data_IF_668976014164
#
_entry.id   IF_668976014164
#
_cell.length_a   1.000
_cell.length_b   1.000
_cell.length_c   1.000
_cell.angle_alpha   90.00
_cell.angle_beta   90.00
_cell.angle_gamma   90.00
#
_symmetry.space_group_name_H-M   'P 1'
#
loop_
_entity.id
_entity.type
_entity.pdbx_description
1 polymer ?
#
# COMPACT_ATOMS: atom_id res chain seq x y z
N UNK A 1 12.20 2.50 -16.66
CA UNK A 1 11.89 1.08 -16.12
C UNK A 1 10.89 1.41 -15.66
N UNK A 2 10.07 1.00 -15.78
CA UNK A 2 8.89 0.92 -15.05
C UNK A 2 8.39 0.32 -13.26
N UNK A 3 8.43 0.85 -12.37
CA UNK A 3 8.07 0.55 -10.92
C UNK A 3 7.70 -0.91 -11.19
N UNK A 4 6.53 -1.34 -11.19
CA UNK A 4 6.00 -2.75 -11.85
C UNK A 4 6.76 -3.43 -12.09
N UNK A 5 8.41 -3.35 -13.47
CA UNK A 5 8.91 -4.09 -13.61
C UNK A 5 10.35 -4.65 -12.92
N UNK A 6 10.58 -3.17 -11.94
CA UNK A 6 11.32 -3.35 -10.64
C UNK A 6 11.35 -4.09 -10.06
N UNK A 7 9.77 -4.11 -8.95
CA UNK A 7 8.98 -4.92 -8.17
C UNK A 7 8.80 -6.33 -8.63
N UNK A 8 8.86 -6.83 -10.01
CA UNK A 8 9.11 -8.18 -10.34
C UNK A 8 10.43 -8.78 -10.41
N UNK A 9 11.42 -7.55 -10.52
CA UNK A 9 12.78 -8.29 -11.03
C UNK A 9 13.16 -8.61 -9.59
N UNK A 10 12.50 -7.56 -8.08
CA UNK A 10 12.93 -7.81 -6.80
C UNK A 10 12.48 -8.90 -6.22
N UNK A 11 11.43 -9.61 -6.97
CA UNK A 11 10.83 -10.68 -6.40
C UNK A 11 11.13 -12.15 -7.31
N UNK A 12 11.68 -11.84 -8.21
CA UNK A 12 12.17 -13.09 -8.85
C UNK A 12 13.83 -13.72 -8.92
N UNK A 13 14.34 -12.29 -8.39
CA UNK A 13 15.70 -12.51 -7.90
C UNK A 13 15.93 -12.98 -6.36
N UNK A 14 14.89 -13.26 -5.78
CA UNK A 14 14.63 -13.43 -4.48
C UNK A 14 14.67 -15.05 -4.26
N UNK A 15 15.81 -15.74 -4.05
CA UNK A 15 15.78 -17.57 -4.18
C UNK A 15 14.38 -17.96 -3.01
N UNK A 16 14.29 -17.28 -1.93
CA UNK A 16 13.69 -17.62 -0.83
C UNK A 16 12.49 -17.48 -1.04
N UNK A 17 12.15 -16.55 -1.66
CA UNK A 17 10.22 -16.39 -2.38
C UNK A 17 10.02 -17.22 -3.44
N UNK A 18 11.14 -17.54 -4.24
CA UNK A 18 10.77 -17.98 -5.18
C UNK A 18 10.65 -19.59 -5.15
N UNK A 19 11.57 -19.82 -3.84
CA UNK A 19 11.07 -21.28 -3.57
C UNK A 19 10.22 -21.85 -2.41
N UNK A 20 9.51 -20.92 -2.33
CA UNK A 20 8.19 -20.79 -1.32
C UNK A 20 6.64 -20.45 -2.15
N UNK A 21 6.83 -20.01 -3.29
CA UNK A 21 5.91 -19.28 -4.29
C UNK A 21 5.17 -20.32 -5.19
N UNK A 22 3.78 -20.48 -5.10
CA UNK A 22 3.46 -21.14 -6.37
C UNK A 22 2.69 -20.25 -7.42
N UNK A 23 1.92 -19.28 -7.14
CA UNK A 23 1.85 -17.95 -8.19
C UNK A 23 1.87 -16.36 -7.15
N UNK A 24 2.48 -15.67 -7.91
CA UNK A 24 2.94 -14.13 -7.65
C UNK A 24 2.18 -13.66 -8.96
N UNK A 25 1.77 -12.69 -8.92
CA UNK A 25 0.88 -11.16 -9.94
C UNK A 25 1.27 -10.06 -9.36
N UNK A 26 2.03 -9.19 -10.08
CA UNK A 26 2.37 -7.83 -9.78
C UNK A 26 1.79 -7.17 -10.81
N UNK A 27 0.80 -5.93 -10.08
CA UNK A 27 -0.08 -5.21 -11.12
C UNK A 27 -0.17 -3.80 -10.39
N UNK A 28 0.16 -2.83 -11.58
CA UNK A 28 -0.44 -1.57 -10.95
C UNK A 28 -2.01 -1.16 -10.72
N UNK A 29 -2.12 -0.61 -10.01
CA UNK A 29 -3.90 -0.06 -9.44
C UNK A 29 -3.40 1.44 -9.12
N UNK A 30 -4.12 1.95 -10.58
CA UNK A 30 -4.55 3.56 -10.48
C UNK A 30 -6.42 3.58 -9.41
N UNK A 31 -6.48 4.88 -9.12
CA UNK A 31 -7.42 4.92 -8.10
C UNK A 31 -8.56 5.70 -9.39
N UNK A 32 -9.42 5.20 -9.32
CA UNK A 32 -10.96 5.61 -9.97
C UNK A 32 -11.04 7.17 -9.99
N UNK A 33 -11.26 7.80 -11.01
CA UNK A 33 -11.17 9.32 -11.35
C UNK A 33 -12.10 9.77 -9.69
N UNK A 34 -13.49 8.87 -9.37
CA UNK A 34 -14.78 9.61 -8.30
C UNK A 34 -14.37 9.03 -6.95
N UNK A 35 -13.45 8.20 -6.83
CA UNK A 35 -12.51 7.79 -5.61
C UNK A 35 -11.42 8.96 -5.37
N UNK A 36 -10.80 9.19 -6.73
CA UNK A 36 -9.21 10.52 -6.09
C UNK A 36 -10.16 11.44 -6.06
N UNK A 37 -11.30 12.08 -6.58
CA UNK A 37 -11.81 13.62 -6.36
C UNK A 37 -12.14 13.20 -4.36
N UNK A 38 -13.53 12.32 -4.24
CA UNK A 38 -13.57 12.34 -3.16
C UNK A 38 -12.74 11.97 -1.73
N UNK A 39 -11.53 11.94 -2.23
CA UNK A 39 -10.38 11.87 -1.69
C UNK A 39 -9.63 13.05 -1.43
N UNK A 40 -9.44 13.55 -2.39
CA UNK A 40 -8.83 14.96 -3.00
C UNK A 40 -9.84 16.17 -1.86
N UNK A 41 -11.24 15.50 -1.87
CA UNK A 41 -12.39 16.82 -0.73
C UNK A 41 -11.68 16.11 0.50
N UNK A 42 -11.81 15.37 1.06
CA UNK A 42 -11.36 14.68 2.20
C UNK A 42 -10.21 15.28 3.00
N UNK A 43 -8.75 15.16 2.07
CA UNK A 43 -7.66 15.84 2.49
C UNK A 43 -7.97 17.33 2.50
N UNK A 44 -8.22 18.13 1.93
CA UNK A 44 -8.59 19.46 2.05
C UNK A 44 -9.78 19.68 3.06
N UNK A 45 -10.96 18.93 3.76
CA UNK A 45 -11.37 18.90 5.07
C UNK A 45 -10.43 18.58 5.97
N UNK A 46 -9.53 17.66 5.59
CA UNK A 46 -8.81 17.62 7.13
C UNK A 46 -7.62 18.50 7.29
N UNK A 47 -7.29 18.97 6.53
CA UNK A 47 -6.54 20.53 6.48
C UNK A 47 -7.42 21.78 7.23
N UNK A 48 -8.26 21.91 6.38
CA UNK A 48 -9.23 22.82 6.84
C UNK A 48 -9.52 22.73 8.38
N UNK A 49 -9.64 21.60 9.02
CA UNK A 49 -10.10 21.40 10.60
C UNK A 49 -8.74 21.49 11.22
N UNK A 50 -7.55 21.22 10.76
CA UNK A 50 -6.48 21.74 11.34
C UNK A 50 -6.16 22.67 11.36
N UNK A 51 -5.93 23.62 10.58
CA UNK A 51 -6.20 25.21 10.49
C UNK A 51 -6.81 26.07 11.53
N UNK A 52 -8.48 25.14 11.96
CA UNK A 52 -9.16 26.10 12.98
C UNK A 52 -8.85 25.93 14.48
N UNK A 53 -7.99 25.54 14.61
CA UNK A 53 -7.01 25.18 15.86
C UNK A 53 -5.87 26.47 16.30
N UNK A 54 -5.64 27.36 15.08
CA UNK A 54 -4.41 28.33 14.67
C UNK A 54 -4.62 29.47 13.67
N UNK A 55 -5.04 30.13 14.82
CA UNK A 55 -5.17 31.94 14.86
C UNK A 55 -6.12 31.69 13.27
N UNK A 56 -7.06 32.29 13.54
CA UNK A 56 -8.37 32.45 12.74
C UNK A 56 -8.89 33.85 11.98
N UNK A 57 -7.65 34.63 12.50
CA UNK A 57 -7.90 36.09 12.01
C UNK A 57 -6.40 36.40 11.47
N UNK A 58 -6.36 37.19 10.30
CA UNK A 58 -5.61 38.11 9.38
C UNK A 58 -4.61 37.47 8.56
N UNK A 59 -5.57 36.52 7.67
CA UNK A 59 -4.50 35.86 6.04
C UNK A 59 -5.86 35.44 5.36
N UNK A 60 -6.99 35.87 5.23
CA UNK A 60 -7.41 34.91 4.16
C UNK A 60 -7.08 35.33 2.59
N UNK A 61 -5.41 34.47 2.46
CA UNK A 61 -5.19 34.47 1.31
C UNK A 61 -5.76 32.91 0.56
N UNK A 62 -6.05 33.51 -0.60
CA UNK A 62 -7.15 33.07 -1.89
C UNK A 62 -6.30 31.52 -1.95
N UNK A 63 -5.01 31.42 -1.81
CA UNK A 63 -4.07 30.15 -1.91
C UNK A 63 -4.59 29.00 -0.71
N UNK A 64 -5.21 29.14 0.69
CA UNK A 64 -6.33 28.17 0.98
C UNK A 64 -7.42 27.62 0.11
N UNK A 65 -7.61 28.10 -0.73
CA UNK A 65 -8.53 27.18 -1.49
C UNK A 65 -8.28 26.74 -3.15
N UNK A 66 -7.06 26.69 -3.34
CA UNK A 66 -6.84 25.57 -4.19
C UNK A 66 -7.04 24.30 -4.36
N UNK A 67 -7.32 23.91 -5.58
CA UNK A 67 -7.44 22.26 -5.21
C UNK A 67 -6.61 21.48 -4.49
N UNK A 68 -6.49 20.33 -4.10
CA UNK A 68 -5.76 19.44 -3.39
C UNK A 68 -5.14 19.11 -4.57
N UNK A 69 -3.67 19.38 -4.99
CA UNK A 69 -2.96 18.51 -5.90
C UNK A 69 -3.13 17.21 -5.97
N UNK A 70 -2.84 16.97 -7.37
CA UNK A 70 -3.58 15.19 -7.10
C UNK A 70 -2.25 14.44 -7.11
N UNK A 71 -0.66 15.34 -6.84
CA UNK A 71 0.09 14.54 -6.10
C UNK A 71 0.13 13.74 -4.93
N UNK A 72 -0.84 15.35 -3.53
CA UNK A 72 -1.11 15.00 -2.15
C UNK A 72 -1.54 13.50 -1.94
N UNK A 73 -2.38 12.82 -2.69
CA UNK A 73 -2.99 11.64 -2.81
C UNK A 73 -1.97 10.25 -3.12
N UNK A 74 -1.32 10.05 -1.80
CA UNK A 74 -0.45 9.42 -1.85
C UNK A 74 -0.95 7.69 -2.68
N UNK A 75 -1.87 7.52 -2.66
CA UNK A 75 -2.89 6.23 -2.72
C UNK A 75 -3.50 5.86 -4.66
N UNK A 76 -3.00 7.40 -5.14
CA UNK A 76 -3.09 7.90 -6.41
C UNK A 76 -3.28 6.70 -7.63
N UNK A 77 -1.95 6.69 -7.25
CA UNK A 77 -1.24 5.30 -8.00
C UNK A 77 -0.80 4.41 -6.62
N UNK A 78 -0.88 2.86 -7.03
CA UNK A 78 -0.16 1.85 -6.04
C UNK A 78 0.15 0.60 -6.94
N UNK A 79 0.64 -0.03 -6.55
CA UNK A 79 1.03 -1.74 -6.84
C UNK A 79 0.46 -2.58 -6.03
N UNK A 80 0.31 -3.34 -6.37
CA UNK A 80 -0.74 -4.95 -5.79
C UNK A 80 0.22 -5.93 -6.50
N UNK A 81 1.02 -6.81 -4.88
CA UNK A 81 1.49 -8.12 -5.56
C UNK A 81 -0.16 -9.31 -4.82
N UNK A 82 -0.61 -9.70 -5.61
CA UNK A 82 -1.23 -11.10 -4.70
C UNK A 82 -0.08 -12.47 -5.06
N UNK A 83 0.17 -13.03 -4.19
CA UNK A 83 0.65 -13.78 -3.82
C UNK A 83 0.05 -15.61 -3.47
N UNK A 84 0.56 -16.59 -4.02
CA UNK A 84 -0.31 -17.60 -2.86
C UNK A 84 1.20 -18.56 -2.96
N UNK A 85 1.26 -19.44 -1.85
CA UNK A 85 2.18 -20.43 -1.56
C UNK A 85 2.16 -21.63 -1.95
N UNK A 86 3.36 -22.32 -2.33
CA UNK A 86 3.05 -23.74 -2.73
C UNK A 86 2.70 -24.76 -1.31
N UNK A 87 1.71 -25.89 -1.60
CA UNK A 87 1.75 -26.72 -1.00
C UNK A 87 2.64 -27.44 -0.68
N UNK A 88 3.65 -27.62 0.55
CA UNK A 88 4.31 -29.02 0.31
C UNK A 88 4.03 -30.56 0.53
N UNK A 89 3.00 -30.77 1.02
CA UNK A 89 2.38 -32.29 0.59
C UNK A 89 1.08 -31.75 0.07
N UNK A 90 0.42 -32.70 -1.11
CA UNK A 90 -0.78 -32.49 -1.46
C UNK A 90 -2.32 -32.69 -0.48
N UNK A 91 -1.85 -33.15 0.77
CA UNK A 91 -3.06 -33.67 1.60
C UNK A 91 -2.12 -32.44 2.89
N UNK A 92 -1.74 -31.31 2.86
CA UNK A 92 -1.36 -30.50 3.94
C UNK A 92 -2.92 -29.32 3.74
N UNK A 93 -3.43 -29.05 4.98
CA UNK A 93 -4.49 -28.51 5.43
C UNK A 93 -4.12 -27.02 5.00
N UNK A 94 -5.42 -26.49 4.31
CA UNK A 94 -5.33 -25.04 4.00
C UNK A 94 -5.27 -24.02 5.02
N UNK A 95 -5.73 -23.95 6.41
CA UNK A 95 -4.83 -23.15 7.34
C UNK A 95 -3.23 -23.45 7.25
N UNK A 96 -2.62 -24.52 7.00
CA UNK A 96 -1.19 -24.36 7.30
C UNK A 96 -0.63 -23.21 6.39
N UNK A 97 -1.40 -23.73 5.08
CA UNK A 97 -0.53 -23.00 3.23
C UNK A 97 -1.34 -21.29 3.67
N UNK A 98 -2.73 -21.04 4.62
CA UNK A 98 -2.62 -19.83 4.75
C UNK A 98 -1.39 -19.18 5.60
N UNK A 99 -1.26 -19.76 6.63
CA UNK A 99 -0.09 -19.27 7.84
C UNK A 99 1.36 -19.02 6.95
N UNK A 100 1.38 -20.04 5.99
CA UNK A 100 2.23 -19.67 5.16
C UNK A 100 2.31 -17.97 4.47
N UNK A 101 1.23 -18.34 3.76
CA UNK A 101 0.72 -16.93 2.47
C UNK A 101 1.22 -15.78 3.27
N UNK A 102 0.76 -15.40 4.93
CA UNK A 102 0.51 -14.56 5.79
C UNK A 102 2.05 -14.43 5.59
N UNK A 103 2.90 -15.36 6.18
CA UNK A 103 4.43 -15.26 6.70
C UNK A 103 5.01 -14.58 5.00
N UNK A 104 4.56 -15.18 4.04
CA UNK A 104 4.97 -14.33 2.64
C UNK A 104 4.84 -13.09 2.75
N UNK A 105 3.60 -12.65 2.69
CA UNK A 105 2.83 -11.32 2.24
C UNK A 105 4.00 -10.92 3.63
N UNK A 106 4.38 -10.84 4.96
CA UNK A 106 5.10 -9.93 5.30
C UNK A 106 6.89 -10.03 5.07
N UNK A 107 7.29 -11.38 4.38
CA UNK A 107 8.52 -11.48 3.79
C UNK A 107 8.44 -10.59 2.38
N UNK A 108 7.59 -10.15 1.86
CA UNK A 108 7.59 -8.95 0.61
C UNK A 108 7.80 -7.82 0.53
N UNK A 109 6.94 -7.73 1.99
CA UNK A 109 6.97 -6.30 2.89
C UNK A 109 8.26 -6.00 3.39
N UNK A 110 9.00 -7.15 3.81
CA UNK A 110 10.42 -6.67 3.97
C UNK A 110 11.14 -6.20 2.88
N UNK A 111 11.23 -6.89 2.30
CA UNK A 111 12.22 -6.82 0.59
C UNK A 111 11.51 -5.35 -0.02
N UNK A 112 10.36 -5.06 -0.59
CA UNK A 112 10.10 -3.89 -0.35
C UNK A 112 10.74 -2.52 0.78
N UNK A 113 10.53 -2.93 1.76
CA UNK A 113 11.50 -2.05 2.80
C UNK A 113 13.01 -1.82 2.50
N UNK A 114 13.42 -2.91 1.96
CA UNK A 114 14.81 -2.88 1.55
C UNK A 114 15.35 -1.93 0.54
N UNK A 115 14.27 -2.38 -0.50
CA UNK A 115 14.50 -1.70 -1.76
C UNK A 115 13.95 -0.59 -2.08
N UNK A 116 12.63 -0.30 -1.07
CA UNK A 116 12.16 1.32 -0.89
C UNK A 116 11.92 1.56 0.32
N UNK A 117 12.42 2.78 1.23
CA UNK A 117 12.30 2.61 2.06
C UNK A 117 11.28 3.70 2.59
N UNK A 118 10.85 3.03 3.61
CA UNK A 118 8.86 4.11 3.95
C UNK A 118 9.43 5.28 3.89
N UNK A 119 8.45 6.03 3.68
CA UNK A 119 8.62 7.74 3.99
C UNK A 119 7.86 8.05 5.49
N UNK A 120 7.14 7.21 6.00
CA UNK A 120 6.50 7.21 7.58
C UNK A 120 5.66 6.26 7.66
N UNK A 121 6.45 5.58 8.88
CA UNK A 121 5.92 4.51 9.34
C UNK A 121 4.86 4.50 9.80
N UNK A 122 4.17 5.50 10.49
CA UNK A 122 2.67 5.70 10.78
C UNK A 122 1.83 5.42 10.00
N UNK A 123 2.41 5.33 8.06
CA UNK A 123 1.61 4.81 6.91
C UNK A 123 1.26 3.39 7.28
N UNK A 124 1.85 2.50 7.62
CA UNK A 124 2.04 1.04 7.74
C UNK A 124 0.47 0.66 8.33
N UNK A 125 -0.18 0.13 7.48
CA UNK A 125 -2.08 -0.84 7.89
C UNK A 125 -1.61 -1.96 7.77
N UNK A 126 -1.53 -2.93 8.87
CA UNK A 126 -1.22 -4.30 9.03
C UNK A 126 -2.66 -4.70 8.87
N UNK A 127 -3.85 -5.20 8.02
CA UNK A 127 -5.25 -5.56 7.96
C UNK A 127 -4.89 -7.34 8.03
N UNK A 128 -3.78 -7.72 7.88
CA UNK A 128 -3.81 -9.55 7.89
C UNK A 128 -3.86 -9.50 9.77
N UNK A 129 -2.87 -8.68 10.30
CA UNK A 129 -2.87 -9.02 12.03
C UNK A 129 -4.52 -8.22 12.72
N UNK A 130 -4.99 -7.42 11.62
CA UNK A 130 -6.26 -6.65 12.41
C UNK A 130 -6.93 -6.31 10.85
N UNK A 131 -7.72 -7.88 10.97
CA UNK A 131 -8.89 -7.40 10.11
C UNK A 131 -9.81 -6.50 9.68
N UNK A 132 -10.08 -6.04 8.56
CA UNK A 132 -11.38 -5.30 8.21
C UNK A 132 -12.92 -6.08 8.76
N UNK A 133 -13.92 -4.94 9.03
CA UNK A 133 -15.13 -6.02 9.64
C UNK A 133 -15.82 -6.89 8.38
N UNK A 134 -15.47 -6.66 7.27
CA UNK A 134 -15.82 -6.68 5.73
C UNK A 134 -15.27 -8.32 5.74
N UNK A 135 -13.96 -8.93 6.46
CA UNK A 135 -13.42 -9.80 6.50
C UNK A 135 -11.97 -9.75 5.54
N UNK A 136 -11.76 -8.06 4.89
CA UNK A 136 -10.64 -7.89 4.15
C UNK A 136 -9.00 -7.75 4.51
N UNK A 137 -8.48 -8.76 4.37
CA UNK A 137 -7.22 -8.89 4.92
C UNK A 137 -5.45 -8.36 3.69
N UNK A 138 -4.70 -7.60 3.96
CA UNK A 138 -4.09 -7.21 2.96
C UNK A 138 -2.85 -6.40 4.37
N UNK A 139 -1.68 -6.30 3.72
CA UNK A 139 -0.81 -5.33 3.94
C UNK A 139 -0.28 -3.83 3.15
N UNK A 140 -0.69 -2.63 3.93
CA UNK A 140 -0.36 -1.63 3.00
C UNK A 140 0.86 -1.02 3.26
N UNK A 141 1.30 -0.88 2.84
CA UNK A 141 2.93 0.19 2.54
C UNK A 141 3.03 1.21 1.50
N UNK A 142 3.48 2.52 2.19
CA UNK A 142 4.15 3.64 1.21
C UNK A 142 5.26 4.35 1.36
N UNK A 143 6.10 3.80 0.14
CA UNK A 143 7.36 4.39 -0.13
C UNK A 143 7.06 5.40 -1.15
N UNK A 144 8.33 6.37 -1.30
CA UNK A 144 8.81 7.63 -2.43
C UNK A 144 9.43 6.44 -3.09
N UNK A 145 9.32 6.09 -4.43
CA UNK A 145 10.45 5.94 -5.61
C UNK A 145 11.32 7.49 -6.08
N UNK A 146 12.49 7.47 -5.68
CA UNK A 146 12.78 7.94 -6.62
C UNK A 146 13.28 8.31 -7.81
#
# INVERSE_FOLDING_TARGET
>A
DDVTQRMKRVLQEDDVFMENIASVSVTARIKEPYSLWKKMLRIRAQRLSKMKGKEFANSIHASSCLPSSVTEVHDAIALRVVLRTRKLTPDEDDEVTEARDRALCYYVQELCRDRWPAVDEARLKDYIKSPKPNGYQSLHYSSQTR
#
